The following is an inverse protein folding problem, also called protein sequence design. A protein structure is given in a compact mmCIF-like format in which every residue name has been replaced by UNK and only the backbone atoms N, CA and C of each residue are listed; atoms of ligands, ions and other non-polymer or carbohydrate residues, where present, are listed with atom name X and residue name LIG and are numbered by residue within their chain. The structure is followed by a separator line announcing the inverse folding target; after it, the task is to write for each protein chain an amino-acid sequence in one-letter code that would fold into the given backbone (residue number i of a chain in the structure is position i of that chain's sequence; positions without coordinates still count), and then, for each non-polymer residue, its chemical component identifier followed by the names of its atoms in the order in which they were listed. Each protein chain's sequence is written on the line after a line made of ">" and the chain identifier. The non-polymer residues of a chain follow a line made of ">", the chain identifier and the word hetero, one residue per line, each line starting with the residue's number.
data_IF_639742267600
#
_entry.id   IF_639742267600
#
_cell.length_a   1.000
_cell.length_b   1.000
_cell.length_c   1.000
_cell.angle_alpha   90.00
_cell.angle_beta   90.00
_cell.angle_gamma   90.00
#
_symmetry.space_group_name_H-M   'P 1'
#
loop_
_entity.id
_entity.type
_entity.pdbx_description
1 polymer ?
#
# COMPACT_ATOMS: atom_id res chain seq x y z
N UNK A 1 -9.59 -17.65 9.61
CA UNK A 1 -9.60 -18.81 10.38
C UNK A 1 -10.33 -18.57 11.76
N UNK A 2 -11.70 -18.30 12.22
CA UNK A 2 -12.35 -17.44 12.69
C UNK A 2 -12.40 -18.46 13.98
N UNK A 3 -12.46 -18.02 15.25
CA UNK A 3 -12.51 -19.13 16.71
C UNK A 3 -14.09 -18.87 16.84
N UNK A 4 -14.47 -20.10 17.83
CA UNK A 4 -16.13 -20.20 18.24
C UNK A 4 -16.33 -18.49 18.61
N UNK A 5 -17.40 -18.31 18.37
CA UNK A 5 -18.31 -17.42 18.21
C UNK A 5 -18.76 -17.14 19.82
N UNK A 6 -18.39 -17.69 20.67
CA UNK A 6 -19.17 -17.08 21.74
C UNK A 6 -18.25 -16.36 23.18
N UNK A 7 -17.10 -16.06 22.89
CA UNK A 7 -16.12 -15.65 23.76
C UNK A 7 -15.86 -14.36 24.12
N UNK A 8 -16.23 -13.45 23.43
CA UNK A 8 -16.73 -12.02 23.39
C UNK A 8 -17.74 -11.96 23.86
N UNK A 9 -19.31 -12.50 23.64
CA UNK A 9 -20.23 -11.56 23.98
C UNK A 9 -20.12 -12.33 25.70
N UNK A 10 -19.46 -13.54 25.95
CA UNK A 10 -19.52 -14.22 27.03
C UNK A 10 -18.93 -13.45 28.26
N UNK A 11 -17.66 -12.48 27.61
CA UNK A 11 -16.91 -12.01 28.30
C UNK A 11 -17.53 -10.43 28.78
N UNK A 12 -18.59 -10.13 28.72
CA UNK A 12 -19.18 -8.55 28.73
C UNK A 12 -17.89 -7.81 27.84
N UNK A 13 -17.36 -7.71 26.84
CA UNK A 13 -16.10 -6.73 26.54
C UNK A 13 -17.04 -6.42 25.50
N UNK A 14 -17.95 -7.11 24.55
CA UNK A 14 -18.52 -6.67 23.49
C UNK A 14 -19.34 -5.23 23.06
N UNK A 15 -19.25 -4.67 24.51
CA UNK A 15 -19.86 -2.58 24.04
C UNK A 15 -18.60 -2.21 23.75
N UNK A 16 -17.67 -2.67 24.34
CA UNK A 16 -16.28 -2.05 24.19
C UNK A 16 -15.92 -1.86 22.59
N UNK A 17 -15.63 -3.25 22.28
CA UNK A 17 -15.42 -3.58 20.83
C UNK A 17 -16.45 -2.88 19.93
N UNK A 18 -17.98 -3.31 20.30
CA UNK A 18 -18.67 -2.52 19.16
C UNK A 18 -18.53 -0.72 19.20
N UNK A 19 -18.21 0.10 20.38
CA UNK A 19 -17.51 1.28 20.15
C UNK A 19 -16.72 1.60 19.32
N UNK A 20 -15.44 0.44 18.94
CA UNK A 20 -14.13 0.65 18.60
C UNK A 20 -14.81 0.44 17.34
N UNK A 21 -15.64 -0.59 16.42
CA UNK A 21 -15.81 -0.98 15.45
C UNK A 21 -16.70 0.26 14.82
N UNK A 22 -17.55 0.85 15.76
CA UNK A 22 -18.32 2.21 15.05
C UNK A 22 -17.32 3.21 14.82
N UNK A 23 -16.14 3.54 15.81
CA UNK A 23 -15.50 4.44 15.41
C UNK A 23 -14.70 4.27 13.79
N UNK A 24 -13.97 2.93 13.59
CA UNK A 24 -13.40 2.63 12.62
C UNK A 24 -14.25 2.38 10.93
N UNK A 25 -15.20 2.28 10.80
CA UNK A 25 -16.86 2.39 10.20
C UNK A 25 -16.58 3.70 10.00
N UNK A 26 -16.77 4.79 10.84
CA UNK A 26 -16.96 6.15 10.45
C UNK A 26 -15.44 7.01 9.78
N UNK A 27 -14.29 6.28 10.61
CA UNK A 27 -13.37 6.54 9.84
C UNK A 27 -12.98 6.28 8.50
N UNK A 28 -13.66 4.99 7.84
CA UNK A 28 -13.47 4.24 6.75
C UNK A 28 -14.44 5.46 5.59
N UNK A 29 -15.74 5.76 6.14
CA UNK A 29 -16.34 6.46 5.62
C UNK A 29 -15.58 7.93 4.95
N UNK A 30 -15.17 8.34 6.44
CA UNK A 30 -14.29 9.59 5.79
C UNK A 30 -13.32 9.39 4.97
N UNK A 31 -12.67 8.39 5.17
CA UNK A 31 -11.27 8.02 4.32
C UNK A 31 -12.08 7.91 2.53
N UNK A 32 -12.99 7.33 2.42
CA UNK A 32 -13.99 7.30 1.00
C UNK A 32 -14.11 8.57 0.84
N UNK A 33 -14.67 9.50 1.49
CA UNK A 33 -14.95 10.79 1.07
C UNK A 33 -13.84 11.70 0.88
N UNK A 34 -12.79 11.59 1.17
CA UNK A 34 -11.25 12.30 1.58
C UNK A 34 -10.60 11.79 -0.32
N UNK A 35 -10.96 10.52 0.15
CA UNK A 35 -10.60 10.08 -1.66
C UNK A 35 -11.11 10.59 -3.13
N UNK A 36 -12.32 10.91 -2.60
CA UNK A 36 -13.23 11.41 -3.92
C UNK A 36 -13.04 12.21 -4.19
N UNK A 37 -12.37 13.64 -2.51
CA UNK A 37 -11.94 15.54 -3.17
C UNK A 37 -11.00 15.19 -3.75
N UNK A 38 -10.05 14.05 -3.26
CA UNK A 38 -8.83 13.93 -3.98
C UNK A 38 -9.07 13.42 -5.38
N UNK A 39 -9.63 13.13 -5.65
CA UNK A 39 -9.91 12.41 -7.31
C UNK A 39 -10.57 13.47 -7.76
N UNK A 40 -11.63 14.21 -7.17
CA UNK A 40 -12.01 15.59 -7.98
C UNK A 40 -10.87 16.60 -7.97
N UNK A 41 -10.13 16.77 -7.13
CA UNK A 41 -9.00 18.02 -6.91
C UNK A 41 -8.24 17.51 -8.19
N UNK A 42 -7.42 16.42 -8.16
CA UNK A 42 -6.68 15.62 -9.20
C UNK A 42 -7.48 16.26 -10.83
N UNK A 43 -8.46 15.61 -10.71
CA UNK A 43 -9.38 15.70 -12.40
C UNK A 43 -9.41 17.20 -12.73
N UNK A 44 -9.83 18.13 -11.81
CA UNK A 44 -9.93 19.90 -12.06
C UNK A 44 -8.45 20.34 -12.12
N UNK A 45 -7.35 19.85 -11.71
CA UNK A 45 -6.12 20.50 -11.62
C UNK A 45 -5.33 19.62 -13.21
N UNK A 46 -5.76 18.53 -13.65
CA UNK A 46 -4.79 17.63 -14.54
C UNK A 46 -3.71 16.99 -14.31
N UNK A 47 -3.95 16.49 -13.08
CA UNK A 47 -2.31 16.08 -12.42
C UNK A 47 -2.56 14.24 -12.24
N UNK A 48 -2.36 14.22 -14.24
CA UNK A 48 -2.36 13.16 -14.77
C UNK A 48 -1.03 12.99 -15.73
N UNK A 49 -0.15 13.66 -15.14
CA UNK A 49 1.11 14.12 -16.52
C UNK A 49 2.57 13.04 -16.35
N UNK A 50 2.59 12.36 -15.28
CA UNK A 50 3.90 11.56 -14.75
C UNK A 50 3.37 10.23 -14.47
N UNK A 51 3.99 8.87 -14.95
CA UNK A 51 3.38 7.60 -14.43
C UNK A 51 3.97 7.72 -13.09
N UNK A 52 4.65 8.06 -12.23
CA UNK A 52 4.93 8.09 -10.72
C UNK A 52 3.37 8.41 -10.22
N UNK A 53 2.59 9.94 -10.76
CA UNK A 53 1.49 9.78 -10.55
C UNK A 53 0.10 9.27 -11.19
N UNK A 54 0.15 8.86 -11.92
CA UNK A 54 -0.84 7.61 -12.54
C UNK A 54 -0.72 6.34 -11.76
N UNK A 55 1.01 5.91 -11.18
CA UNK A 55 1.02 4.94 -10.56
C UNK A 55 0.29 5.08 -8.71
N UNK A 56 0.34 6.33 -8.70
CA UNK A 56 0.39 6.48 -7.06
C UNK A 56 -1.73 6.51 -6.77
N UNK A 57 -2.05 7.31 -8.17
CA UNK A 57 -3.91 6.95 -8.12
C UNK A 57 -3.93 5.62 -8.55
N UNK A 58 -3.23 4.60 -8.92
CA UNK A 58 -3.44 3.42 -9.27
C UNK A 58 -3.59 2.62 -8.14
N UNK A 59 -2.59 2.83 -7.53
CA UNK A 59 -2.64 2.62 -5.88
C UNK A 59 -3.73 3.03 -4.77
N UNK A 60 -3.89 4.04 -4.77
CA UNK A 60 -4.84 4.73 -4.35
C UNK A 60 -6.08 4.57 -4.49
N UNK A 61 -6.91 4.40 -5.27
CA UNK A 61 -7.84 3.68 -5.64
C UNK A 61 -8.46 2.67 -5.40
N UNK A 62 -7.58 1.80 -4.71
CA UNK A 62 -7.46 0.35 -4.66
C UNK A 62 -7.83 0.50 -3.19
N UNK A 63 -7.51 1.85 -2.19
CA UNK A 63 -8.22 1.80 -0.98
C UNK A 63 -9.81 2.32 -0.30
N UNK A 64 -10.27 2.70 -1.23
CA UNK A 64 -11.82 2.99 -1.57
C UNK A 64 -12.62 1.94 -0.99
N UNK A 65 -12.22 0.53 -1.92
CA UNK A 65 -12.53 -0.92 -1.64
C UNK A 65 -12.46 -1.57 -0.40
N UNK A 66 -11.42 -1.46 0.03
CA UNK A 66 -10.80 -1.82 1.05
C UNK A 66 -11.54 -1.36 1.60
N UNK A 67 -12.06 -0.13 2.29
CA UNK A 67 -12.48 1.05 3.54
C UNK A 67 -13.88 0.34 3.17
N UNK A 68 -14.86 -0.28 1.96
CA UNK A 68 -16.14 -0.53 1.80
C UNK A 68 -16.07 -1.88 2.72
N UNK A 69 -15.38 -3.02 2.13
CA UNK A 69 -14.96 -3.99 2.92
C UNK A 69 -14.77 -4.16 4.78
N UNK A 70 -14.04 -3.46 5.00
CA UNK A 70 -13.92 -2.96 6.65
C UNK A 70 -15.30 -2.57 6.88
N UNK A 71 -16.04 -1.45 5.99
CA UNK A 71 -17.71 -1.12 6.75
C UNK A 71 -17.98 -1.88 6.42
N UNK A 72 -18.46 -3.11 5.68
CA UNK A 72 -19.54 -4.32 6.07
C UNK A 72 -18.75 -5.34 7.12
N UNK A 73 -17.50 -5.26 7.43
CA UNK A 73 -17.40 -6.28 8.63
C UNK A 73 -17.47 -5.67 9.84
N UNK A 74 -17.14 -4.11 10.11
CA UNK A 74 -17.76 -3.24 11.48
C UNK A 74 -18.96 -3.27 11.15
N UNK A 75 -20.23 -3.53 10.43
CA UNK A 75 -21.61 -3.34 10.49
C UNK A 75 -21.83 -5.01 10.90
N UNK A 76 -21.70 -5.93 10.60
CA UNK A 76 -21.57 -7.27 10.54
C UNK A 76 -21.43 -7.45 12.10
N UNK A 77 -19.85 -6.89 12.18
CA UNK A 77 -19.63 -7.32 13.99
C UNK A 77 -20.50 -6.51 15.18
N UNK A 78 -20.69 -5.17 14.75
CA UNK A 78 -21.80 -4.43 15.28
C UNK A 78 -23.39 -5.05 15.70
N UNK A 79 -23.97 -5.43 14.52
CA UNK A 79 -25.05 -6.57 14.44
C UNK A 79 -25.00 -7.64 15.10
N UNK A 80 -24.22 -7.98 15.68
CA UNK A 80 -23.73 -9.60 15.84
C UNK A 80 -23.56 -10.35 15.12
N UNK A 81 -24.13 -9.82 13.73
CA UNK A 81 -23.89 -10.99 12.50
C UNK A 81 -22.34 -11.21 12.02
N UNK A 82 -21.59 -12.03 13.40
CA UNK A 82 -20.51 -12.71 12.64
C UNK A 82 -20.06 -13.92 11.93
N UNK A 83 -21.30 -14.55 11.48
CA UNK A 83 -21.20 -15.80 10.59
C UNK A 83 -21.80 -15.17 9.49
N UNK A 84 -21.29 -13.85 9.34
CA UNK A 84 -21.27 -13.37 7.65
C UNK A 84 -20.63 -13.63 6.95
N UNK A 85 -19.91 -15.11 6.46
CA UNK A 85 -19.06 -15.84 5.47
C UNK A 85 -19.36 -15.36 4.19
N UNK A 86 -19.03 -14.36 3.91
CA UNK A 86 -18.73 -13.73 2.32
C UNK A 86 -17.99 -14.68 1.72
N UNK A 87 -18.95 -15.12 0.24
CA UNK A 87 -18.71 -16.29 -0.61
C UNK A 87 -17.31 -16.38 -1.19
N UNK A 88 -16.44 -17.26 -1.26
CA UNK A 88 -14.67 -17.47 -1.47
C UNK A 88 -14.82 -16.57 -2.63
N UNK A 89 -15.19 -16.21 -3.15
CA UNK A 89 -14.66 -15.02 -4.68
C UNK A 89 -14.76 -13.54 -3.97
N UNK A 90 -15.61 -13.31 -3.19
CA UNK A 90 -15.96 -12.01 -2.59
C UNK A 90 -14.35 -11.87 -1.29
N UNK A 91 -14.21 -13.10 -0.64
CA UNK A 91 -12.71 -12.66 0.09
C UNK A 91 -11.35 -12.68 -0.47
N UNK A 92 -11.79 -13.76 -1.75
CA UNK A 92 -10.68 -13.22 -2.78
C UNK A 92 -10.02 -11.89 -3.34
N UNK A 93 -11.36 -11.47 -3.61
CA UNK A 93 -11.71 -10.02 -4.52
C UNK A 93 -11.20 -9.03 -3.42
N UNK A 94 -11.46 -9.16 -1.93
CA UNK A 94 -11.06 -8.62 -1.14
C UNK A 94 -9.49 -8.29 -1.21
N UNK A 95 -8.87 -9.50 -0.78
CA UNK A 95 -7.59 -9.64 -0.72
C UNK A 95 -6.73 -8.92 -1.89
N UNK A 96 -7.44 -9.19 -3.17
CA UNK A 96 -6.88 -8.62 -4.22
C UNK A 96 -7.06 -6.86 -4.36
N UNK A 97 -7.50 -6.43 -3.82
CA UNK A 97 -8.13 -4.96 -3.51
C UNK A 97 -7.08 -4.60 -2.61
N UNK A 98 -6.72 -4.97 -1.58
CA UNK A 98 -6.28 -5.06 0.10
C UNK A 98 -4.60 -5.10 -0.36
N UNK A 99 -3.88 -5.84 -1.25
CA UNK A 99 -3.05 -5.88 -1.52
C UNK A 99 -1.92 -4.62 -2.03
N UNK A 100 -2.32 -4.26 -3.31
CA UNK A 100 -1.60 -3.06 -3.76
C UNK A 100 -0.85 -1.95 -3.02
N UNK A 101 -1.36 -1.66 -2.13
CA UNK A 101 -0.77 -0.98 -1.23
C UNK A 101 0.39 -1.33 -0.75
N UNK A 102 0.32 -2.45 -0.29
CA UNK A 102 1.59 -3.46 0.42
C UNK A 102 3.10 -3.48 -0.64
N UNK A 103 2.38 -3.09 -1.24
CA UNK A 103 3.75 -3.57 -2.57
C UNK A 103 3.70 -2.07 -3.26
N UNK A 104 3.35 -1.15 -3.16
CA UNK A 104 3.78 0.47 -3.17
C UNK A 104 5.21 0.66 -3.28
N UNK A 105 5.64 0.17 -2.59
CA UNK A 105 7.47 0.44 -2.10
C UNK A 105 8.06 0.04 -3.73
N UNK A 106 7.50 -1.38 -3.88
CA UNK A 106 8.38 -1.95 -5.09
C UNK A 106 8.06 -1.18 -5.84
N UNK A 107 6.40 -0.69 -6.35
CA UNK A 107 6.36 0.37 -7.48
C UNK A 107 7.23 1.31 -7.78
N UNK A 108 6.77 2.21 -6.83
CA UNK A 108 7.41 3.09 -6.48
C UNK A 108 9.17 3.25 -6.99
N UNK A 109 10.37 2.25 -6.21
CA UNK A 109 11.43 2.15 -6.48
C UNK A 109 11.35 1.57 -8.09
N UNK A 110 10.71 1.30 -8.69
CA UNK A 110 11.16 0.38 -10.13
C UNK A 110 10.62 1.44 -10.75
N UNK A 111 9.39 2.32 -10.90
CA UNK A 111 9.56 3.79 -12.06
C UNK A 111 10.54 4.78 -11.34
N UNK A 112 11.12 4.33 -9.89
CA UNK A 112 12.45 5.30 -10.07
C UNK A 112 13.97 5.25 -11.01
N UNK A 113 13.67 3.37 -11.01
CA UNK A 113 14.77 2.74 -11.64
C UNK A 113 14.40 3.25 -12.85
N UNK A 114 13.68 3.32 -13.71
CA UNK A 114 13.25 3.59 -15.04
C UNK A 114 13.20 5.08 -15.26
N UNK A 115 13.33 5.94 -14.34
CA UNK A 115 13.05 7.47 -14.34
C UNK A 115 14.88 7.68 -14.54
N UNK A 116 15.82 6.75 -13.73
CA UNK A 116 17.23 6.87 -13.40
C UNK A 116 17.74 6.54 -14.92
N UNK A 117 17.22 5.11 -15.06
CA UNK A 117 17.95 4.43 -16.49
C UNK A 117 17.56 5.66 -17.76
N UNK A 118 16.16 6.01 -18.53
CA UNK A 118 16.15 7.00 -19.17
C UNK A 118 16.35 8.35 -18.66
N UNK A 119 17.21 8.90 -18.30
CA UNK A 119 17.21 10.82 -17.62
C UNK A 119 16.82 11.71 -18.54
N UNK A 120 17.26 10.97 -20.14
CA UNK A 120 17.71 11.94 -21.05
C UNK A 120 16.37 12.21 -21.86
N UNK A 121 15.16 10.92 -21.69
CA UNK A 121 13.80 11.01 -22.31
C UNK A 121 12.98 10.65 -21.82
N UNK A 122 12.94 10.19 -20.56
CA UNK A 122 11.77 9.51 -19.80
C UNK A 122 10.64 10.35 -19.54
N UNK A 123 10.75 11.37 -19.08
CA UNK A 123 9.31 12.59 -19.47
C UNK A 123 9.04 12.79 -20.57
N UNK A 124 9.66 12.96 -21.66
CA UNK A 124 10.03 13.79 -23.14
C UNK A 124 8.92 13.12 -23.98
N UNK A 125 9.32 11.65 -23.70
CA UNK A 125 8.84 10.94 -24.80
C UNK A 125 7.57 9.95 -24.29
N UNK A 126 6.84 10.66 -22.95
CA UNK A 126 5.94 10.40 -22.12
C UNK A 126 5.73 8.22 -22.24
N UNK A 127 6.48 8.01 -21.60
CA UNK A 127 6.69 5.80 -21.38
C UNK A 127 5.63 5.53 -21.15
N UNK A 128 4.29 5.79 -21.37
CA UNK A 128 3.03 5.26 -19.97
C UNK A 128 3.03 3.71 -20.25
N UNK A 129 3.93 2.84 -21.22
CA UNK A 129 3.67 1.57 -21.13
C UNK A 129 4.54 1.04 -19.82
N UNK A 130 5.58 1.70 -19.60
CA UNK A 130 6.31 1.84 -18.16
C UNK A 130 5.48 1.86 -16.79
N UNK A 131 4.61 2.64 -16.61
CA UNK A 131 3.93 2.96 -15.52
C UNK A 131 2.44 1.68 -15.76
N UNK A 132 2.10 1.30 -16.86
CA UNK A 132 1.07 0.54 -16.86
C UNK A 132 1.53 -0.66 -16.94
N UNK A 133 2.77 -0.85 -17.16
CA UNK A 133 3.50 -2.51 -17.05
C UNK A 133 3.64 -2.75 -15.30
N UNK A 134 4.13 -1.53 -14.90
CA UNK A 134 4.28 -1.49 -13.23
C UNK A 134 2.99 -1.58 -12.54
N UNK A 135 1.56 -1.21 -12.90
CA UNK A 135 0.43 -1.43 -12.13
C UNK A 135 0.17 -2.71 -12.44
N UNK A 136 0.37 -3.50 -14.02
CA UNK A 136 0.27 -4.82 -14.00
C UNK A 136 1.10 -5.88 -13.30
N UNK A 137 2.19 -5.23 -13.19
CA UNK A 137 2.92 -6.42 -11.87
C UNK A 137 2.51 -5.83 -10.62
N UNK A 138 1.78 -5.43 -9.84
CA UNK A 138 0.90 -4.68 -8.87
C UNK A 138 -0.24 -5.90 -8.95
N UNK A 139 -0.79 -5.68 -9.90
CA UNK A 139 -2.13 -6.49 -9.51
C UNK A 139 -1.44 -8.05 -9.80
N UNK A 140 -0.79 -8.46 -10.77
CA UNK A 140 -0.14 -10.05 -10.41
C UNK A 140 0.23 -10.49 -9.01
N UNK A 141 0.97 -9.50 -8.67
CA UNK A 141 1.42 -9.93 -7.26
C UNK A 141 0.19 -9.85 -6.16
N UNK A 142 -0.85 -8.97 -6.37
CA UNK A 142 -1.73 -9.03 -5.45
C UNK A 142 -2.43 -10.35 -5.23
N UNK A 143 -2.98 -10.80 -7.00
CA UNK A 143 -3.99 -12.17 -7.06
C UNK A 143 -2.88 -13.38 -6.59
N UNK A 144 -1.21 -13.44 -6.59
CA UNK A 144 -0.60 -14.31 -6.37
C UNK A 144 -0.62 -14.02 -4.58
N UNK A 145 -0.91 -12.86 -3.59
CA UNK A 145 -0.57 -13.20 -2.49
C UNK A 145 -2.00 -13.40 -1.92
N UNK A 146 -3.39 -13.17 -2.37
CA UNK A 146 -4.52 -13.61 -2.24
C UNK A 146 -4.71 -15.00 -2.15
N UNK A 147 -3.92 -15.88 -3.33
CA UNK A 147 -3.54 -17.19 -3.69
C UNK A 147 -2.82 -17.48 -2.15
N UNK A 148 -1.90 -17.19 -2.42
CA UNK A 148 -1.39 -17.66 -0.60
C UNK A 148 -1.86 -17.79 0.43
N UNK A 149 -2.66 -16.28 0.62
CA UNK A 149 -3.37 -16.32 2.14
C UNK A 149 -4.76 -17.62 2.06
N UNK A 150 -5.03 -18.08 0.80
CA UNK A 150 -6.04 -18.67 0.93
C UNK A 150 -5.20 -20.17 1.62
N UNK A 151 -3.91 -20.34 1.74
CA UNK A 151 -3.48 -21.74 2.12
C UNK A 151 -3.06 -20.87 3.55
N UNK A 152 -2.83 -21.39 4.70
CA UNK A 152 -2.41 -20.69 6.35
C UNK A 152 -0.81 -21.07 6.32
N UNK A 153 -0.70 -22.51 5.49
CA UNK A 153 0.79 -22.83 6.15
C UNK A 153 2.16 -22.00 5.23
N UNK A 154 1.18 -21.21 3.90
CA UNK A 154 2.13 -20.37 3.06
C UNK A 154 2.37 -18.71 3.49
N UNK A 155 1.30 -18.57 4.80
CA UNK A 155 1.96 -17.52 4.72
C UNK A 155 2.91 -16.54 5.63
N UNK A 156 4.01 -17.94 6.48
CA UNK A 156 4.97 -17.62 7.09
C UNK A 156 6.05 -17.31 5.84
N UNK A 157 5.93 -18.06 4.66
CA UNK A 157 6.61 -17.77 3.47
C UNK A 157 6.06 -16.63 2.82
N UNK A 158 5.21 -16.03 2.81
CA UNK A 158 4.61 -14.25 2.59
C UNK A 158 5.16 -13.45 3.58
N UNK A 159 5.36 -13.49 4.58
CA UNK A 159 5.65 -12.64 5.36
C UNK A 159 7.44 -12.44 5.45
N UNK A 160 7.86 -13.68 5.34
CA UNK A 160 9.50 -13.32 5.24
C UNK A 160 10.12 -12.85 3.98
N UNK A 161 9.74 -13.13 2.92
CA UNK A 161 9.42 -13.25 1.02
C UNK A 161 9.24 -11.41 1.16
N UNK A 162 8.11 -10.96 1.83
CA UNK A 162 7.84 -9.42 1.73
C UNK A 162 8.24 -8.20 2.43
N UNK A 163 8.87 -9.24 3.65
CA UNK A 163 9.84 -8.18 4.56
C UNK A 163 11.29 -7.98 3.76
N UNK A 164 11.74 -9.12 3.43
CA UNK A 164 13.23 -8.93 2.79
C UNK A 164 13.05 -8.15 1.34
N UNK A 165 11.57 -8.38 0.92
CA UNK A 165 12.04 -7.58 -0.74
C UNK A 165 11.34 -6.07 -0.12
N UNK A 166 10.94 -5.15 0.78
CA UNK A 166 10.99 -3.90 1.09
C UNK A 166 12.89 -3.51 1.90
N UNK A 167 13.32 -4.70 2.20
CA UNK A 167 14.53 -4.15 2.65
C UNK A 167 15.28 -4.04 1.33
N UNK A 168 15.42 -4.96 0.24
CA UNK A 168 15.93 -4.89 -0.85
C UNK A 168 15.11 -3.48 -1.66
N UNK A 169 14.10 -3.35 -1.76
CA UNK A 169 13.92 -2.12 -2.13
C UNK A 169 13.97 -0.89 -1.92
N UNK A 170 14.29 -1.00 -0.88
CA UNK A 170 14.97 0.30 0.36
C UNK A 170 16.15 0.56 0.01
N UNK A 171 17.02 -0.33 -0.14
CA UNK A 171 18.42 -0.49 -0.75
C UNK A 171 18.68 0.23 -1.65
N UNK A 172 18.49 -0.65 -3.24
CA UNK A 172 17.63 -0.17 -4.47
C UNK A 172 17.70 1.17 -4.70
N UNK A 173 16.49 1.64 -3.52
CA UNK A 173 16.33 2.66 -3.62
C UNK A 173 17.55 4.09 -3.08
N UNK A 174 17.81 3.53 -1.76
CA UNK A 174 19.19 4.56 -1.46
C UNK A 174 20.39 4.51 -2.77
N UNK A 175 20.20 3.60 -3.48
CA UNK A 175 21.59 3.18 -4.61
C UNK A 175 21.09 4.17 -5.70
N UNK A 176 20.14 4.03 -6.31
CA UNK A 176 19.58 4.86 -6.85
C UNK A 176 19.14 6.84 -6.68
N UNK A 177 19.18 6.71 -5.38
CA UNK A 177 19.18 8.44 -4.81
C UNK A 177 20.68 8.85 -5.07
N UNK A 178 21.89 7.72 -4.66
CA UNK A 178 23.37 8.42 -4.60
C UNK A 178 23.86 8.40 -6.18
N UNK A 179 23.06 7.66 -6.98
CA UNK A 179 23.44 7.32 -8.30
C UNK A 179 23.16 9.10 -9.12
N UNK A 180 21.54 9.69 -8.67
CA UNK A 180 20.97 10.94 -9.32
C UNK A 180 22.48 11.74 -8.44
N UNK A 181 22.51 11.52 -7.39
CA UNK A 181 23.22 13.00 -6.82
C UNK A 181 24.44 13.10 -6.90
N UNK A 182 25.04 11.66 -7.48
CA UNK A 182 26.42 12.19 -8.66
C UNK A 182 26.21 12.67 -10.06
N UNK A 183 25.10 12.43 -10.20
CA UNK A 183 24.71 12.93 -11.69
C UNK A 183 24.97 14.61 -11.32
N UNK A 184 23.72 14.68 -10.65
CA UNK A 184 23.67 16.52 -10.40
C UNK A 184 24.98 17.19 -9.46
N UNK A 185 25.77 16.38 -9.11
CA UNK A 185 27.25 17.36 -8.48
C UNK A 185 28.34 17.02 -10.04
N UNK A 186 28.28 16.19 -10.81
CA UNK A 186 28.97 16.11 -11.86
C UNK A 186 28.45 17.04 -12.87
N UNK A 187 27.03 17.70 -13.06
CA UNK A 187 26.88 18.37 -13.92
C UNK A 187 27.21 19.81 -13.80
N UNK A 188 27.72 19.95 -12.70
CA UNK A 188 27.73 20.97 -11.79
C UNK A 188 28.83 21.79 -11.48
N UNK A 189 29.84 20.61 -11.67
CA UNK A 189 31.71 20.86 -11.86
C UNK A 189 31.78 21.17 -13.10
N UNK A 190 31.46 20.15 -14.31
CA UNK A 190 31.38 20.17 -15.63
C UNK A 190 31.04 20.92 -16.18
N UNK A 191 30.02 21.95 -15.94
CA UNK A 191 29.88 22.91 -17.09
C UNK A 191 29.30 22.57 -17.71
N UNK A 192 27.64 22.26 -18.06
CA UNK A 192 26.78 22.16 -19.00
C UNK A 192 26.82 20.73 -20.30
N UNK A 193 27.33 19.89 -19.97
CA UNK A 193 26.95 18.30 -20.35
C UNK A 193 25.64 18.01 -20.85
N UNK A 194 24.88 18.59 -19.57
CA UNK A 194 23.34 18.04 -19.59
C UNK A 194 22.57 19.19 -19.94
N UNK A 195 21.49 19.08 -21.17
CA UNK A 195 20.76 19.82 -21.56
C UNK A 195 19.45 20.59 -20.30
N UNK A 196 18.11 21.49 -20.11
CA UNK A 196 17.94 22.09 -19.37
C UNK A 196 16.80 20.45 -19.14
N UNK A 197 16.52 19.86 -19.50
CA UNK A 197 15.47 18.51 -19.70
C UNK A 197 15.94 17.59 -18.82
N UNK A 198 17.19 17.06 -18.92
CA UNK A 198 17.95 16.43 -18.34
C UNK A 198 18.62 16.84 -16.63
N UNK A 199 18.65 18.19 -16.23
CA UNK A 199 18.57 18.60 -15.46
C UNK A 199 17.42 18.33 -14.73
N UNK A 200 15.82 18.79 -15.05
CA UNK A 200 15.02 18.96 -14.35
C UNK A 200 14.21 17.56 -13.54
N UNK A 201 15.03 16.78 -14.46
CA UNK A 201 14.81 15.28 -14.10
C UNK A 201 15.43 14.48 -12.87
N UNK A 202 16.94 15.00 -13.45
CA UNK A 202 17.91 14.84 -12.32
C UNK A 202 17.11 15.25 -10.91
N UNK A 203 16.80 17.14 -10.35
CA UNK A 203 16.38 17.68 -9.86
C UNK A 203 14.95 17.15 -9.15
N UNK A 204 14.50 16.71 -9.91
CA UNK A 204 12.86 16.12 -9.54
C UNK A 204 13.22 14.33 -9.02
N UNK A 205 13.72 13.84 -10.02
CA UNK A 205 14.22 12.42 -9.09
C UNK A 205 14.97 13.14 -7.38
N UNK A 206 15.69 13.59 -7.43
CA UNK A 206 16.35 14.16 -5.72
C UNK A 206 15.15 14.67 -5.14
N UNK A 207 14.37 15.49 -5.35
CA UNK A 207 12.97 15.97 -4.76
C UNK A 207 11.98 15.30 -4.42
N UNK A 208 12.12 13.90 -5.27
CA UNK A 208 11.36 13.17 -5.14
C UNK A 208 11.52 11.75 -3.70
N UNK A 209 12.84 11.75 -3.84
CA UNK A 209 13.55 10.83 -3.49
C UNK A 209 13.49 11.77 -1.62
N UNK A 210 13.61 12.77 -1.55
CA UNK A 210 13.79 13.07 -0.06
C UNK A 210 12.13 13.71 0.53
N UNK A 211 10.83 13.61 -0.65
CA UNK A 211 9.46 13.84 0.16
C UNK A 211 9.35 12.25 0.33
N UNK A 212 9.89 11.30 -0.49
CA UNK A 212 9.62 9.78 -0.56
C UNK A 212 10.63 9.49 1.00
N UNK A 213 12.00 10.06 0.96
CA UNK A 213 12.51 9.80 2.77
C UNK A 213 11.34 9.93 3.89
N UNK A 214 10.87 10.92 4.00
CA UNK A 214 9.61 10.93 5.04
C UNK A 214 8.92 10.16 4.32
N UNK A 215 8.09 10.10 3.39
CA UNK A 215 6.90 9.71 3.81
C UNK A 215 6.94 8.00 3.41
N UNK A 216 8.29 7.40 2.64
CA UNK A 216 8.71 6.13 2.58
C UNK A 216 8.62 5.78 3.84
N UNK A 217 9.60 6.07 5.00
CA UNK A 217 9.17 5.46 6.75
C UNK A 217 7.87 4.80 6.79
N UNK A 218 6.93 6.37 6.56
CA UNK A 218 5.06 5.35 6.63
C UNK A 218 5.24 4.84 5.79
N UNK A 219 5.22 4.54 4.62
CA UNK A 219 5.00 3.66 3.60
C UNK A 219 5.85 2.31 3.33
N UNK A 220 7.22 2.17 4.44
CA UNK A 220 7.79 1.11 4.57
C UNK A 220 7.23 0.70 6.23
N UNK A 221 6.85 1.28 7.41
CA UNK A 221 6.19 0.90 8.28
C UNK A 221 4.41 0.48 8.56
N UNK A 222 3.99 0.75 7.44
CA UNK A 222 2.60 0.35 7.29
C UNK A 222 2.59 -1.02 6.57
N UNK A 223 3.39 -1.67 5.63
CA UNK A 223 3.27 -3.21 5.13
C UNK A 223 4.24 -3.76 5.81
N UNK A 224 5.06 -3.68 6.63
CA UNK A 224 5.59 -4.01 8.05
C UNK A 224 4.97 -4.48 9.19
N UNK A 225 3.92 -2.88 9.55
CA UNK A 225 2.75 -3.31 10.11
C UNK A 225 1.71 -4.13 10.39
N UNK A 226 1.19 -4.54 9.10
CA UNK A 226 0.49 -5.28 8.43
C UNK A 226 0.69 -6.69 8.28
N UNK A 227 2.30 -6.74 7.78
CA UNK A 227 2.60 -7.99 7.94
C UNK A 227 2.83 -8.89 9.09
N UNK A 228 3.22 -7.89 10.32
CA UNK A 228 3.70 -8.22 11.69
C UNK A 228 2.42 -8.78 12.20
N UNK A 229 1.36 -8.16 11.74
CA UNK A 229 0.13 -8.32 12.62
C UNK A 229 -0.69 -9.72 12.06
N UNK A 230 -0.47 -10.04 10.84
CA UNK A 230 -0.72 -10.80 10.22
C UNK A 230 -0.32 -12.16 10.48
N UNK A 231 1.33 -12.11 10.51
CA UNK A 231 2.11 -13.67 11.25
C UNK A 231 1.82 -13.47 12.72
N UNK A 232 1.31 -12.35 13.61
CA UNK A 232 0.99 -12.40 15.08
C UNK A 232 -0.25 -13.26 15.44
N UNK A 233 -1.31 -13.19 14.39
CA UNK A 233 -2.42 -13.51 13.93
C UNK A 233 -2.52 -15.27 14.00
N UNK A 234 -1.87 -15.39 13.01
CA UNK A 234 -1.19 -16.64 12.72
C UNK A 234 -0.68 -17.89 13.91
N UNK A 235 0.10 -16.81 14.54
CA UNK A 235 0.88 -17.90 15.63
C UNK A 235 -0.02 -17.85 17.22
N UNK A 236 -0.73 -17.16 17.46
CA UNK A 236 -1.52 -16.35 18.18
C UNK A 236 -2.80 -17.16 18.94
N UNK A 237 -3.60 -18.46 19.37
CA UNK A 237 -4.23 -19.06 19.28
C UNK A 237 -5.11 -18.08 21.03
N UNK A 238 -4.63 -17.10 20.83
CA UNK A 238 -6.04 -16.53 22.12
C UNK A 238 -6.83 -15.72 21.15
N UNK A 239 -8.15 -16.06 21.46
CA UNK A 239 -9.28 -14.95 20.72
C UNK A 239 -8.95 -13.23 20.56
N UNK A 240 -9.04 -12.93 22.02
CA UNK A 240 -8.86 -11.31 22.20
C UNK A 240 -8.04 -10.92 21.88
N UNK A 241 -6.85 -11.11 22.19
CA UNK A 241 -5.58 -11.05 21.09
C UNK A 241 -5.89 -10.53 19.52
N UNK A 242 -6.42 -11.73 18.90
CA UNK A 242 -6.81 -12.06 17.65
C UNK A 242 -7.25 -10.49 16.96
N UNK A 243 -8.68 -10.56 18.14
CA UNK A 243 -9.64 -9.35 17.90
C UNK A 243 -8.76 -7.57 18.27
N UNK A 244 -7.70 -7.60 18.73
CA UNK A 244 -7.19 -6.38 18.94
C UNK A 244 -6.47 -6.32 17.72
N UNK A 245 -5.55 -7.31 17.18
CA UNK A 245 -4.67 -7.26 15.90
C UNK A 245 -5.20 -7.22 14.81
N UNK A 246 -6.67 -7.73 14.50
CA UNK A 246 -7.34 -7.74 13.08
C UNK A 246 -8.06 -5.66 13.76
N UNK A 247 -8.18 -5.20 14.69
CA UNK A 247 -8.53 -3.49 15.00
C UNK A 247 -7.29 -3.15 14.40
N UNK A 248 -6.52 -3.39 14.92
CA UNK A 248 -5.19 -2.55 14.65
C UNK A 248 -4.60 -2.38 13.06
N UNK A 249 -4.84 -4.09 12.49
CA UNK A 249 -4.76 -4.21 10.82
C UNK A 249 -5.71 -3.20 9.93
N UNK A 250 -7.01 -3.27 10.74
CA UNK A 250 -7.79 -2.58 10.03
C UNK A 250 -7.53 -0.80 10.39
N UNK A 251 -6.96 -0.60 11.27
CA UNK A 251 -6.66 1.27 11.40
C UNK A 251 -5.89 0.78 10.74
N UNK A 252 -4.22 0.26 10.86
CA UNK A 252 -3.23 0.60 9.67
C UNK A 252 -3.67 0.69 8.19
N UNK A 253 -4.67 0.35 7.50
CA UNK A 253 -5.59 0.27 6.64
C UNK A 253 -6.20 1.98 6.29
N UNK A 254 -6.52 2.39 7.54
CA UNK A 254 -7.32 3.50 7.74
C UNK A 254 -6.74 4.79 7.90
N UNK A 255 -5.67 4.67 8.07
CA UNK A 255 -4.48 6.22 8.89
C UNK A 255 -4.00 5.67 8.19
#
# INVERSE_FOLDING_TARGET
>A
MRLDDTTLYKNGLYPYFAVVFSIITILNILSILYYFFNLYVTFRVKHFKTNIQILHQAIYATCPFTSIFIIIDGVANILGKRDFNLPFALNFFRTVMSCPPLFALVAIMLERIFATYYIKDYERERRPIIGYSIILLLIVMSIGTAFIFSYPELVIVFVVCHLSLNVICYVVSLITYRINRKYYYNNRERKHSYSLGERYQISENIRLYKFFSHYLFVLAVFPISCTIFALIDHIDSNPIHREILAILFDLSYTL
#
